data_IF_360513328850
#
_entry.id   IF_360513328850
#
_cell.length_a   1.000
_cell.length_b   1.000
_cell.length_c   1.000
_cell.angle_alpha   90.00
_cell.angle_beta   90.00
_cell.angle_gamma   90.00
#
_symmetry.space_group_name_H-M   'P 1'
#
loop_
_entity.id
_entity.type
_entity.pdbx_description
1 polymer ?
#
# COMPACT_ATOMS: atom_id res chain seq x y z
N UNK A 1 14.55 -7.78 22.33
CA UNK A 1 15.35 -8.20 21.95
C UNK A 1 15.47 -7.87 20.75
N UNK A 2 14.95 -6.67 19.75
CA UNK A 2 15.73 -6.34 18.25
C UNK A 2 16.57 -7.24 18.14
N UNK A 3 16.25 -8.19 17.48
CA UNK A 3 17.40 -8.60 16.72
C UNK A 3 18.21 -7.96 16.10
N UNK A 4 19.70 -7.41 15.62
CA UNK A 4 20.05 -6.78 14.76
C UNK A 4 19.91 -7.43 13.10
N UNK A 5 18.79 -6.63 12.44
CA UNK A 5 18.44 -7.11 11.48
C UNK A 5 19.52 -6.56 10.20
N UNK A 6 20.23 -7.39 8.90
CA UNK A 6 21.02 -6.86 8.38
C UNK A 6 20.90 -5.70 7.91
N UNK A 7 20.67 -4.29 8.18
CA UNK A 7 20.23 -2.68 7.79
C UNK A 7 20.68 -3.11 5.85
N UNK A 8 20.74 -3.86 5.13
CA UNK A 8 21.07 -4.12 4.17
C UNK A 8 19.95 -3.49 2.87
N UNK A 9 18.99 -3.10 2.89
CA UNK A 9 17.93 -3.05 2.66
C UNK A 9 16.89 -1.76 2.51
N UNK A 10 17.56 -0.65 3.26
CA UNK A 10 16.98 0.37 4.02
C UNK A 10 17.84 1.42 3.68
N UNK A 11 16.85 2.83 3.73
CA UNK A 11 17.14 3.78 2.89
C UNK A 11 16.74 4.89 4.03
N UNK A 12 17.21 6.23 4.22
CA UNK A 12 16.50 7.11 4.79
C UNK A 12 15.84 8.48 3.80
N UNK A 13 14.59 8.80 3.98
CA UNK A 13 14.13 9.80 3.05
C UNK A 13 13.34 10.67 3.75
N UNK A 14 14.48 11.99 3.86
CA UNK A 14 14.17 13.46 4.47
C UNK A 14 12.68 13.91 3.62
N UNK A 15 11.98 14.45 6.09
CA UNK A 15 10.57 14.55 5.38
C UNK A 15 10.26 15.65 4.30
N UNK A 16 11.40 16.65 4.40
CA UNK A 16 10.70 17.97 3.06
C UNK A 16 10.72 17.41 2.01
N UNK A 17 11.63 16.24 1.59
CA UNK A 17 11.61 15.85 0.22
C UNK A 17 10.38 15.20 -0.19
N UNK A 18 9.55 14.23 1.06
CA UNK A 18 8.67 13.56 0.29
C UNK A 18 7.23 14.00 -0.54
N UNK A 19 6.79 15.37 -0.50
CA UNK A 19 6.02 15.97 -1.33
C UNK A 19 6.18 16.03 -2.70
N UNK A 20 7.98 16.32 -2.90
CA UNK A 20 8.61 15.91 -4.04
C UNK A 20 8.70 14.85 -4.79
N UNK A 21 9.04 13.65 -3.85
CA UNK A 21 8.60 12.17 -3.99
C UNK A 21 7.23 11.93 -4.61
N UNK A 22 6.61 11.96 -3.78
CA UNK A 22 4.83 11.47 -3.88
C UNK A 22 4.71 12.17 -5.24
N UNK A 23 5.06 13.83 -5.75
CA UNK A 23 4.64 14.75 -6.90
C UNK A 23 5.25 13.64 -8.05
N UNK A 24 6.39 12.84 -8.00
CA UNK A 24 7.20 12.13 -8.79
C UNK A 24 6.08 10.79 -9.59
N UNK A 25 6.04 10.40 -8.34
CA UNK A 25 5.20 9.27 -8.32
C UNK A 25 3.66 9.42 -9.03
N UNK A 26 2.93 10.78 -8.60
CA UNK A 26 1.73 10.63 -9.58
C UNK A 26 1.56 10.49 -11.25
N UNK A 27 3.12 11.01 -11.97
CA UNK A 27 2.82 11.04 -12.90
C UNK A 27 3.03 9.88 -13.79
N UNK A 28 2.94 8.55 -12.89
CA UNK A 28 3.17 6.95 -13.65
C UNK A 28 2.39 6.40 -12.74
N UNK A 29 1.64 6.34 -11.42
CA UNK A 29 0.92 5.92 -10.92
C UNK A 29 -0.13 6.83 -10.18
N UNK A 30 -1.44 6.22 -9.70
CA UNK A 30 -2.46 6.31 -9.05
C UNK A 30 -2.28 6.29 -7.60
N UNK A 31 -2.19 7.39 -6.81
CA UNK A 31 -1.88 7.65 -5.64
C UNK A 31 -3.23 7.59 -5.11
N UNK A 32 -3.12 6.20 -3.77
CA UNK A 32 -4.29 6.32 -2.95
C UNK A 32 -3.55 6.50 -1.45
N UNK A 33 -4.09 7.66 -0.71
CA UNK A 33 -4.30 8.09 0.52
C UNK A 33 -5.01 8.11 1.23
N UNK A 34 -4.80 8.11 2.55
CA UNK A 34 -6.04 8.22 3.67
C UNK A 34 -5.83 9.74 3.46
N UNK A 35 -7.82 10.36 3.43
CA UNK A 35 -8.18 11.69 3.08
C UNK A 35 -8.39 11.90 3.94
N UNK A 36 -9.02 13.29 4.47
CA UNK A 36 -9.79 13.96 5.68
C UNK A 36 -11.66 13.83 4.52
N UNK A 37 -13.07 13.38 4.70
CA UNK A 37 -13.48 13.56 3.82
C UNK A 37 -14.85 14.55 4.55
N UNK A 38 -15.57 14.85 3.65
CA UNK A 38 -16.54 15.86 4.10
C UNK A 38 -17.15 15.77 5.53
N UNK A 39 -17.84 14.73 5.77
CA UNK A 39 -18.26 14.03 6.65
C UNK A 39 -17.70 13.87 8.18
N UNK A 40 -16.13 14.23 7.84
CA UNK A 40 -15.47 14.43 9.15
C UNK A 40 -14.94 13.16 9.51
N UNK A 41 -14.99 11.92 8.75
CA UNK A 41 -13.76 10.64 8.77
C UNK A 41 -12.88 10.62 7.25
N UNK A 42 -12.12 9.97 8.43
CA UNK A 42 -11.13 9.83 7.13
C UNK A 42 -11.11 8.29 6.40
N UNK A 43 -10.94 8.34 4.75
CA UNK A 43 -10.96 7.60 3.98
C UNK A 43 -9.87 6.92 2.64
N UNK A 44 -9.52 6.13 2.33
CA UNK A 44 -8.37 5.93 1.36
C UNK A 44 -8.97 6.32 -0.20
N UNK A 45 -8.52 7.00 -0.53
CA UNK A 45 -9.60 7.87 -1.53
C UNK A 45 -7.78 8.22 -2.72
N UNK A 46 -8.28 8.19 -4.20
CA UNK A 46 -7.25 8.67 -5.06
C UNK A 46 -7.06 10.14 -4.55
N UNK A 47 -5.46 10.26 -5.11
CA UNK A 47 -4.95 11.83 -4.25
C UNK A 47 -4.66 12.60 -5.39
N UNK A 48 -5.28 14.05 -5.62
CA UNK A 48 -5.79 14.37 -6.76
C UNK A 48 -4.66 15.56 -6.37
N UNK A 49 -4.49 16.18 -4.91
CA UNK A 49 -3.79 17.05 -4.13
C UNK A 49 -2.98 16.53 -3.14
N UNK A 50 -1.72 16.45 -3.11
CA UNK A 50 -0.99 15.82 -1.94
C UNK A 50 -1.27 17.02 -0.62
N UNK A 51 -1.36 17.87 -0.76
CA UNK A 51 -1.88 19.04 0.75
C UNK A 51 -2.82 18.09 1.50
N UNK A 52 -3.87 17.15 0.54
CA UNK A 52 -4.66 16.50 1.67
C UNK A 52 -4.56 15.23 2.06
N UNK A 53 -3.36 14.68 1.91
CA UNK A 53 -2.61 13.58 2.51
C UNK A 53 -2.77 14.25 4.08
N UNK A 54 -3.44 13.08 4.82
CA UNK A 54 -3.19 12.89 6.44
C UNK A 54 -2.98 11.82 6.88
N UNK A 55 -1.48 11.84 7.46
CA UNK A 55 -0.86 10.37 8.07
C UNK A 55 -1.11 10.36 9.30
N UNK A 56 -1.81 11.61 10.47
CA UNK A 56 -1.74 11.67 11.41
C UNK A 56 -3.68 11.25 11.50
N UNK A 57 -4.40 10.39 10.50
CA UNK A 57 -5.16 9.51 10.88
C UNK A 57 -5.34 8.31 12.02
N UNK A 58 -6.27 7.93 12.84
CA UNK A 58 -7.10 7.07 13.24
C UNK A 58 -7.15 5.76 12.58
N UNK A 59 -8.19 5.80 11.61
CA UNK A 59 -8.57 4.63 11.21
C UNK A 59 -9.55 5.03 9.81
N UNK A 60 -9.05 4.71 8.90
CA UNK A 60 -10.05 4.71 7.86
C UNK A 60 -11.69 3.99 7.65
N UNK A 61 -12.46 5.15 6.97
CA UNK A 61 -13.95 4.24 6.97
C UNK A 61 -14.41 3.21 6.02
N UNK A 62 -13.36 3.31 5.04
CA UNK A 62 -12.89 2.40 4.32
C UNK A 62 -11.85 1.20 4.59
N UNK A 63 -11.74 0.21 3.37
CA UNK A 63 -10.68 -0.49 3.35
C UNK A 63 -10.35 -0.75 2.48
N UNK A 64 -8.66 -1.21 2.52
CA UNK A 64 -7.80 -1.32 1.02
C UNK A 64 -8.35 -1.98 0.39
N UNK A 65 -8.73 -3.26 0.93
CA UNK A 65 -9.24 -4.56 0.44
C UNK A 65 -10.59 -4.39 -0.85
N UNK A 66 -11.35 -3.09 -0.32
CA UNK A 66 -12.37 -2.61 -1.81
C UNK A 66 -11.47 -2.47 -2.89
N UNK A 67 -10.28 -1.94 -3.18
CA UNK A 67 -9.73 -2.16 -4.35
C UNK A 67 -9.15 -2.90 -5.12
N UNK A 68 -9.00 -4.40 -4.23
CA UNK A 68 -8.93 -5.45 -5.34
C UNK A 68 -9.81 -6.60 -5.01
N UNK A 69 -11.07 -6.55 -4.17
CA UNK A 69 -12.08 -7.08 -4.48
C UNK A 69 -13.27 -6.24 -3.98
N UNK A 70 -13.86 -5.41 -5.13
CA UNK A 70 -14.58 -4.36 -4.76
C UNK A 70 -15.95 -5.43 -4.92
N UNK A 71 -17.07 -4.54 -4.03
CA UNK A 71 -18.34 -5.11 -3.75
C UNK A 71 -19.31 -5.37 -4.86
N UNK A 72 -18.94 -4.52 -6.10
CA UNK A 72 -19.40 -4.95 -7.90
C UNK A 72 -18.12 -4.73 -8.63
N UNK A 73 -18.21 -6.00 -9.34
CA UNK A 73 -17.32 -5.74 -10.61
C UNK A 73 -17.90 -6.77 -11.97
N UNK A 74 -17.65 -6.32 -12.63
CA UNK A 74 -17.67 -6.56 -14.36
C UNK A 74 -16.83 -7.74 -14.71
N UNK A 75 -17.25 -9.06 -14.57
CA UNK A 75 -16.49 -10.38 -14.80
C UNK A 75 -16.25 -10.41 -16.35
N UNK A 76 -17.42 -10.13 -17.13
CA UNK A 76 -17.71 -10.20 -18.70
C UNK A 76 -18.78 -9.89 -19.43
N UNK A 77 -18.37 -9.20 -20.51
CA UNK A 77 -19.94 -9.20 -20.84
C UNK A 77 -20.68 -10.01 -22.19
N UNK A 78 -21.53 -10.00 -22.50
CA UNK A 78 -21.63 -11.02 -23.55
C UNK A 78 -23.02 -10.53 -24.33
N UNK A 79 -22.73 -10.99 -26.09
CA UNK A 79 -23.77 -10.61 -26.90
C UNK A 79 -24.61 -12.00 -27.46
N UNK A 80 -25.77 -12.02 -27.36
CA UNK A 80 -26.65 -12.70 -28.15
C UNK A 80 -27.12 -12.56 -29.58
N UNK A 81 -26.71 -13.53 -30.11
CA UNK A 81 -26.80 -13.51 -31.55
C UNK A 81 -27.73 -14.45 -32.16
N UNK A 82 -28.74 -14.36 -32.91
CA UNK A 82 -29.41 -15.42 -33.49
C UNK A 82 -28.52 -17.12 -33.39
N UNK A 83 -28.80 -17.50 -32.15
CA UNK A 83 -28.87 -19.17 -31.97
C UNK A 83 -27.04 -19.06 -31.05
N UNK A 84 -26.41 -18.15 -31.13
CA UNK A 84 -24.90 -18.29 -30.25
C UNK A 84 -24.62 -16.56 -29.47
N UNK A 85 -23.70 -17.21 -28.44
CA UNK A 85 -23.44 -16.39 -27.65
C UNK A 85 -21.90 -16.00 -27.44
N UNK A 86 -21.37 -14.44 -27.89
CA UNK A 86 -20.29 -14.31 -27.74
C UNK A 86 -19.94 -13.80 -26.55
N UNK A 87 -19.04 -14.27 -25.42
CA UNK A 87 -18.41 -14.24 -24.21
C UNK A 87 -17.77 -13.03 -24.69
N UNK A 88 -17.22 -12.15 -24.09
CA UNK A 88 -16.32 -10.82 -24.06
C UNK A 88 -15.85 -10.81 -22.98
N UNK A 89 -14.06 -11.53 -22.45
CA UNK A 89 -13.43 -11.66 -21.62
C UNK A 89 -13.47 -9.52 -21.45
N UNK A 90 -13.51 -9.02 -19.88
CA UNK A 90 -13.60 -7.73 -19.92
C UNK A 90 -11.75 -7.30 -19.67
N UNK A 91 -11.39 -6.57 -20.78
CA UNK A 91 -9.83 -6.22 -20.26
C UNK A 91 -9.71 -4.98 -19.94
N UNK A 92 -10.47 -4.85 -18.40
CA UNK A 92 -9.88 -3.57 -17.63
C UNK A 92 -8.70 -3.13 -17.75
N UNK A 93 -8.52 -1.82 -17.86
CA UNK A 93 -6.67 -1.01 -17.68
C UNK A 93 -6.94 -0.92 -16.45
N UNK A 94 -6.26 -1.88 -15.74
CA UNK A 94 -6.40 -1.78 -14.58
C UNK A 94 -5.32 -0.97 -14.07
N UNK A 95 -5.41 0.44 -13.82
CA UNK A 95 -4.24 1.17 -13.37
C UNK A 95 -3.15 0.96 -12.20
N UNK A 96 -1.61 1.39 -12.65
CA UNK A 96 -0.73 1.03 -11.67
C UNK A 96 -1.06 2.06 -10.45
N UNK A 97 -1.53 1.45 -9.32
CA UNK A 97 -1.80 1.87 -7.97
C UNK A 97 -0.35 2.04 -6.95
N UNK A 98 0.10 3.15 -6.05
CA UNK A 98 0.50 3.60 -5.30
C UNK A 98 -0.15 3.47 -4.04
N UNK A 99 -0.34 2.78 -2.89
CA UNK A 99 -1.28 2.60 -2.23
C UNK A 99 0.17 3.38 -0.67
N UNK A 100 -0.23 4.75 -0.03
CA UNK A 100 0.18 5.13 0.76
C UNK A 100 -0.05 5.71 1.87
N UNK A 101 0.21 5.31 2.71
CA UNK A 101 0.06 5.60 4.73
C UNK A 101 -0.48 5.32 5.13
N UNK A 102 -0.68 3.87 4.87
CA UNK A 102 -1.08 2.24 4.86
C UNK A 102 -0.60 2.07 6.68
N UNK A 103 -1.53 1.69 7.45
CA UNK A 103 -1.12 1.13 8.70
C UNK A 103 -0.62 -0.36 8.32
N UNK A 104 0.11 -0.94 9.29
CA UNK A 104 0.54 -3.10 9.20
C UNK A 104 -0.73 -3.05 9.21
N UNK A 105 -1.57 -3.62 10.22
CA UNK A 105 -2.60 -3.70 10.15
C UNK A 105 -3.76 -4.23 8.58
N UNK A 106 -3.53 -2.91 7.91
CA UNK A 106 -4.55 -2.54 6.86
C UNK A 106 -3.17 -3.84 5.49
N UNK A 107 -2.36 -3.62 5.96
CA UNK A 107 -1.35 -4.87 5.27
C UNK A 107 -1.46 -6.06 5.05
N UNK A 108 -1.38 -6.16 6.43
CA UNK A 108 -1.62 -7.72 7.00
C UNK A 108 -3.23 -8.05 6.15
N UNK A 109 -4.26 -7.13 6.65
CA UNK A 109 -5.44 -7.76 6.33
C UNK A 109 -5.33 -8.13 4.46
N UNK A 110 -4.23 -7.34 3.87
CA UNK A 110 -4.54 -7.98 2.32
C UNK A 110 -3.64 -9.11 2.04
N UNK A 111 -2.81 -9.11 3.16
CA UNK A 111 -2.13 -10.09 2.82
C UNK A 111 -3.05 -11.74 3.29
N UNK A 112 -3.45 -11.96 4.06
CA UNK A 112 -4.78 -12.53 4.26
C UNK A 112 -6.16 -12.61 3.09
N UNK A 113 -6.04 -11.54 2.33
CA UNK A 113 -6.75 -11.38 1.17
C UNK A 113 -6.04 -12.65 -0.12
N UNK A 114 -4.79 -11.61 0.27
CA UNK A 114 -3.68 -12.53 -1.08
C UNK A 114 -4.01 -13.99 -0.89
N UNK A 115 -3.93 -15.00 0.53
CA UNK A 115 -3.91 -15.84 0.84
C UNK A 115 -4.70 -16.87 0.39
N UNK A 116 -6.01 -16.24 0.87
CA UNK A 116 -7.45 -16.70 0.25
C UNK A 116 -7.33 -16.91 -1.26
N UNK A 117 -7.42 -16.00 -1.79
CA UNK A 117 -7.27 -15.65 -3.81
C UNK A 117 -5.94 -16.25 -3.98
N UNK A 118 -5.12 -17.22 -3.78
CA UNK A 118 -4.23 -17.63 -4.26
C UNK A 118 -4.65 -19.45 -4.56
N UNK A 119 -5.74 -19.80 -3.74
CA UNK A 119 -6.22 -20.79 -3.71
C UNK A 119 -6.79 -21.11 -4.86
N UNK A 120 -6.80 -22.51 -5.67
CA UNK A 120 -7.60 -23.03 -6.57
C UNK A 120 -9.35 -22.91 -6.81
N UNK A 121 -9.75 -22.41 -7.60
CA UNK A 121 -9.77 -21.51 -8.90
C UNK A 121 -9.39 -19.92 -8.26
N UNK A 122 -8.09 -19.71 -9.12
CA UNK A 122 -7.27 -18.58 -8.66
C UNK A 122 -8.06 -17.21 -9.50
N UNK A 123 -8.44 -16.24 -8.45
CA UNK A 123 -9.11 -15.48 -8.77
C UNK A 123 -8.03 -14.37 -10.00
N UNK A 124 -7.87 -14.40 -11.23
CA UNK A 124 -7.55 -13.59 -12.09
C UNK A 124 -7.42 -12.09 -12.04
N UNK A 125 -8.77 -11.51 -11.82
CA UNK A 125 -9.14 -10.32 -11.31
C UNK A 125 -8.32 -9.41 -10.20
N UNK A 126 -8.99 -10.29 -9.00
CA UNK A 126 -7.68 -9.66 -7.98
C UNK A 126 -6.50 -9.55 -7.79
N UNK A 127 -6.18 -10.70 -8.66
CA UNK A 127 -4.32 -10.66 -8.97
C UNK A 127 -3.65 -9.67 -10.03
N UNK A 128 -4.82 -9.64 -11.29
CA UNK A 128 -4.16 -8.39 -11.66
C UNK A 128 -4.09 -7.06 -11.13
N UNK A 129 -4.90 -6.72 -10.32
CA UNK A 129 -5.10 -5.43 -9.30
C UNK A 129 -4.43 -5.81 -8.33
N UNK A 130 -3.73 -6.56 -7.82
CA UNK A 130 -2.89 -6.72 -6.69
C UNK A 130 -1.47 -6.51 -7.32
N UNK A 131 -0.80 -7.19 -8.00
CA UNK A 131 -0.19 -6.94 -8.96
C UNK A 131 0.56 -5.85 -9.88
N UNK A 132 -0.19 -5.03 -9.81
CA UNK A 132 -0.03 -3.29 -10.37
C UNK A 132 0.15 -2.66 -9.11
N UNK A 133 -0.35 -3.29 -8.08
CA UNK A 133 -0.09 -2.20 -6.44
C UNK A 133 1.02 -2.28 -5.92
N UNK A 134 1.73 -1.07 -5.32
CA UNK A 134 2.95 -1.33 -4.52
C UNK A 134 2.29 -0.67 -3.01
N UNK A 135 2.56 -0.98 -1.87
CA UNK A 135 1.76 -0.97 -0.51
C UNK A 135 3.22 -0.44 -0.02
N UNK A 136 2.67 0.77 0.16
CA UNK A 136 3.24 1.65 1.11
C UNK A 136 3.10 1.67 2.52
N UNK A 137 3.42 0.80 3.33
CA UNK A 137 2.86 0.92 5.09
C UNK A 137 3.83 2.35 6.02
N UNK A 138 2.98 2.37 6.97
CA UNK A 138 3.74 3.49 7.92
C UNK A 138 3.76 2.54 9.84
N UNK A 139 4.62 2.26 10.12
CA UNK A 139 4.80 1.96 11.14
C UNK A 139 4.10 3.32 12.15
N UNK A 140 3.54 2.01 13.06
CA UNK A 140 3.22 3.13 14.45
C UNK A 140 3.70 3.34 15.92
N UNK A 141 4.03 4.34 15.70
CA UNK A 141 5.37 4.82 16.65
C UNK A 141 4.59 4.95 18.16
N UNK A 142 3.16 4.92 17.83
CA UNK A 142 2.17 4.71 19.13
C UNK A 142 1.06 4.59 18.30
N UNK A 143 0.05 3.68 19.63
CA UNK A 143 -1.43 3.31 18.70
C UNK A 143 -1.88 4.37 18.66
N UNK A 144 -2.50 4.49 17.27
CA UNK A 144 -3.99 5.55 17.33
C UNK A 144 -4.98 5.52 17.79
N UNK A 145 -5.89 4.39 18.62
CA UNK A 145 -6.50 4.60 19.23
C UNK A 145 -6.44 3.44 20.25
N UNK A 146 -6.87 3.87 21.27
CA UNK A 146 -7.08 3.20 22.97
C UNK A 146 -7.22 1.17 22.41
N UNK A 147 -8.46 1.25 21.41
CA UNK A 147 -8.61 0.22 21.10
C UNK A 147 -7.96 -0.37 20.16
N UNK A 148 -6.71 -0.24 19.21
CA UNK A 148 -5.67 -0.53 19.02
C UNK A 148 -5.28 -2.18 19.59
N UNK A 149 -5.68 -3.10 18.60
CA UNK A 149 -4.85 -4.68 19.09
C UNK A 149 -4.16 -5.63 18.51
N UNK A 150 -3.43 -4.90 17.50
CA UNK A 150 -2.41 -5.57 16.30
C UNK A 150 -1.21 -5.89 17.02
N UNK A 151 -0.62 -5.53 18.38
CA UNK A 151 0.11 -6.61 18.77
C UNK A 151 -0.05 -8.10 19.23
N UNK A 152 -1.44 -8.18 19.77
CA UNK A 152 -2.30 -9.50 20.35
C UNK A 152 -2.51 -10.39 18.82
N UNK A 153 -2.49 -9.38 17.68
CA UNK A 153 -2.95 -10.41 16.70
C UNK A 153 -1.82 -10.97 16.05
N UNK A 154 -0.56 -10.03 16.00
CA UNK A 154 0.78 -10.11 15.37
C UNK A 154 0.62 -9.24 13.69
N UNK A 155 -0.03 -7.86 14.06
CA UNK A 155 -0.34 -7.28 12.49
C UNK A 155 0.05 -6.05 12.75
N UNK A 156 1.18 -6.21 13.66
CA UNK A 156 1.28 -4.82 13.61
C UNK A 156 2.25 -4.55 15.32
N UNK A 157 2.66 -3.49 15.78
CA UNK A 157 2.71 -2.05 15.01
C UNK A 157 3.75 -1.36 13.45
N UNK A 158 4.56 -2.63 13.58
CA UNK A 158 5.50 -2.64 12.66
C UNK A 158 5.60 -3.67 12.02
N UNK A 159 6.40 -4.22 10.65
CA UNK A 159 5.72 -5.51 9.68
C UNK A 159 7.35 -5.81 9.81
N UNK A 160 7.81 -7.01 9.35
CA UNK A 160 9.00 -7.85 9.00
C UNK A 160 8.75 -8.36 7.51
N UNK A 161 10.16 -8.53 7.49
CA UNK A 161 10.16 -8.68 5.87
C UNK A 161 9.72 -9.88 5.46
N UNK A 162 8.51 -10.02 4.63
CA UNK A 162 7.88 -10.79 3.74
C UNK A 162 6.70 -10.97 4.27
N UNK A 163 6.70 -9.74 5.46
CA UNK A 163 4.86 -9.59 5.56
C UNK A 163 4.01 -9.04 4.62
N UNK A 164 4.59 -8.50 3.52
CA UNK A 164 3.71 -8.39 2.56
C UNK A 164 3.53 -6.99 2.09
N UNK A 165 4.51 -5.57 2.63
CA UNK A 165 4.61 -4.86 2.30
C UNK A 165 5.75 -4.29 1.28
N UNK A 166 5.72 -3.50 0.57
CA UNK A 166 6.37 -3.44 -0.72
C UNK A 166 7.33 -2.26 0.55
N UNK A 167 6.85 -1.24 0.53
CA UNK A 167 7.94 -0.13 1.15
C UNK A 167 7.02 0.16 2.80
N UNK A 168 8.02 0.23 3.97
CA UNK A 168 8.06 0.40 5.25
C UNK A 168 8.37 1.54 5.58
N UNK A 169 7.64 2.92 5.66
CA UNK A 169 7.99 4.48 6.48
C UNK A 169 8.06 3.81 7.74
N UNK A 170 8.86 4.69 8.39
CA UNK A 170 9.23 4.82 10.02
C UNK A 170 9.88 5.70 10.05
N UNK A 171 8.81 6.89 11.04
CA UNK A 171 9.23 8.15 11.84
C UNK A 171 10.20 7.95 12.77
N UNK A 172 10.99 9.07 12.17
CA UNK A 172 12.51 9.13 13.25
C UNK A 172 12.21 10.52 13.27
N UNK A 173 11.32 11.48 13.41
CA UNK A 173 11.02 13.10 13.80
C UNK A 173 11.42 13.61 12.74
N UNK A 174 12.75 13.51 11.98
CA UNK A 174 12.79 14.58 10.82
C UNK A 174 12.98 14.07 9.64
N UNK A 175 13.38 12.57 9.22
CA UNK A 175 13.54 11.92 9.05
C UNK A 175 12.51 10.59 9.22
N UNK A 176 12.47 9.79 7.42
CA UNK A 176 11.90 8.59 7.49
C UNK A 176 12.82 7.51 7.30
N UNK A 177 13.18 6.27 7.99
CA UNK A 177 13.79 5.26 7.48
C UNK A 177 12.76 4.37 6.99
N UNK A 178 13.15 3.82 5.72
CA UNK A 178 12.33 3.65 4.97
C UNK A 178 12.84 2.48 4.49
N UNK A 179 12.18 0.85 5.00
CA UNK A 179 12.45 -0.67 4.45
C UNK A 179 11.78 -1.20 2.95
N UNK A 180 12.91 -1.67 2.73
CA UNK A 180 12.06 -2.32 1.31
C UNK A 180 11.78 -3.93 1.58
N UNK A 181 11.07 -4.35 1.54
CA UNK A 181 9.90 -5.67 1.89
C UNK A 181 10.18 -6.47 0.89
N UNK A 182 9.92 -6.16 -0.32
CA UNK A 182 9.90 -7.20 -1.37
C UNK A 182 10.91 -7.02 -3.33
N UNK A 183 11.33 -7.51 -3.90
CA UNK A 183 12.40 -7.28 -4.68
C UNK A 183 11.49 -6.79 -5.97
N UNK A 184 10.11 -6.42 -5.84
CA UNK A 184 9.18 -5.65 -6.66
C UNK A 184 9.35 -3.84 -5.95
N UNK A 185 9.40 -3.95 -5.11
CA UNK A 185 9.65 -2.68 -4.31
C UNK A 185 10.90 -1.93 -4.67
N UNK A 186 12.53 -3.45 -4.58
CA UNK A 186 13.16 -2.69 -5.01
C UNK A 186 13.29 -2.15 -6.45
N UNK A 187 12.89 -2.64 -7.43
CA UNK A 187 12.97 -2.17 -8.66
C UNK A 187 11.91 -0.81 -9.04
N UNK A 188 10.73 -0.79 -8.14
CA UNK A 188 10.16 0.22 -7.96
C UNK A 188 10.75 1.50 -7.73
N UNK A 189 11.71 1.17 -6.50
CA UNK A 189 12.77 2.46 -5.99
C UNK A 189 13.45 3.29 -6.71
N UNK A 190 14.53 2.34 -7.64
CA UNK A 190 15.10 2.64 -8.49
C UNK A 190 14.82 3.85 -9.40
N UNK A 191 14.19 4.74 -10.31
CA UNK A 191 13.51 5.63 -10.52
C UNK A 191 13.83 6.89 -9.70
N UNK A 192 14.07 6.42 -8.49
CA UNK A 192 13.34 7.64 -6.99
C UNK A 192 14.86 7.46 -6.27
N UNK A 193 15.74 6.91 -6.75
CA UNK A 193 16.88 6.65 -5.66
C UNK A 193 17.75 8.67 -5.59
N UNK A 194 17.25 9.17 -6.19
CA UNK A 194 17.89 10.65 -5.65
C UNK A 194 17.32 10.95 -4.54
N UNK A 195 15.70 10.61 -4.13
CA UNK A 195 14.99 11.24 -2.96
C UNK A 195 15.81 10.45 -1.26
N UNK A 196 16.84 9.43 -1.67
CA UNK A 196 16.58 8.42 -0.70
C UNK A 196 18.39 8.69 -0.56
N UNK A 197 18.70 8.53 0.76
CA UNK A 197 20.47 8.27 1.31
C UNK A 197 20.37 7.21 1.86
N UNK A 198 21.73 6.11 1.98
CA UNK A 198 21.52 5.42 2.97
C UNK A 198 21.66 6.15 3.98
N UNK A 199 21.41 4.66 5.27
CA UNK A 199 21.13 5.13 6.31
C UNK A 199 23.02 4.93 7.15
N UNK A 200 23.19 6.30 7.81
CA UNK A 200 24.16 6.59 8.44
C UNK A 200 24.55 5.50 9.58
N UNK A 201 25.80 4.81 9.85
CA UNK A 201 26.07 3.63 10.71
C UNK A 201 25.96 3.67 11.98
N UNK A 202 25.29 4.93 12.65
CA UNK A 202 24.86 5.83 13.90
C UNK A 202 23.79 5.30 14.09
N UNK A 203 22.74 4.97 13.57
CA UNK A 203 21.45 4.39 13.51
C UNK A 203 20.99 2.90 13.92
N UNK A 204 21.72 2.64 14.94
CA UNK A 204 21.92 1.38 15.78
C UNK A 204 21.16 1.30 16.63
#
# INVERSE_FOLDING_TARGET
RVASKKMNNAYILKKERLKSFLKLLMKDFSLISPQLAKAGDFLLQETEDLDRINLNYDITSNTLKEFFFPARETIFSYQKKEGSFKINPIQEKVPQRVFFGLRSCDVRAVCFQDHFFSQEPKDELYWLKRNKSILISFACNRPPRRSCFCVYTKTGPFLEEGEGFDLQFIDFGRDYLVEIGTDKAGKFIKPYKRFFTLPDKSIE
#
